data_IF_062792047532
#
_entry.id   IF_062792047532
#
_cell.length_a   1.000
_cell.length_b   1.000
_cell.length_c   1.000
_cell.angle_alpha   90.00
_cell.angle_beta   90.00
_cell.angle_gamma   90.00
#
_symmetry.space_group_name_H-M   'P 1'
#
loop_
_entity.id
_entity.type
_entity.pdbx_description
1 polymer ?
#
# COMPACT_ATOMS: atom_id res chain seq x y z
N UNK A 1 -7.03 6.94 -6.19
CA UNK A 1 -5.52 7.54 -6.72
C UNK A 1 -5.28 6.41 -7.66
N UNK A 2 -4.88 6.69 -9.00
CA UNK A 2 -5.46 5.51 -10.20
C UNK A 2 -3.64 4.84 -9.99
N UNK A 3 -3.42 3.85 -10.28
CA UNK A 3 -2.14 2.76 -10.42
C UNK A 3 -1.33 3.42 -12.11
N UNK A 4 -1.38 4.30 -12.66
CA UNK A 4 -1.10 4.54 -13.86
C UNK A 4 0.50 4.68 -13.13
N UNK A 5 1.57 4.24 -13.69
CA UNK A 5 2.60 4.31 -14.31
C UNK A 5 3.32 3.53 -12.83
N UNK A 6 2.72 2.95 -12.06
CA UNK A 6 3.66 1.93 -10.89
C UNK A 6 3.51 0.33 -11.89
N UNK A 7 4.74 -0.23 -11.54
CA UNK A 7 5.28 -1.32 -11.70
C UNK A 7 5.75 -2.04 -10.69
N UNK A 8 5.16 -3.41 -10.80
CA UNK A 8 5.28 -4.75 -9.69
C UNK A 8 7.19 -4.64 -9.88
N UNK A 9 7.62 -4.65 -8.91
CA UNK A 9 9.51 -4.98 -9.17
C UNK A 9 9.66 -6.63 -8.87
N UNK A 10 10.20 -7.22 -9.94
CA UNK A 10 10.67 -8.62 -9.27
C UNK A 10 11.20 -8.68 -7.96
N UNK A 11 11.38 -9.84 -7.63
CA UNK A 11 11.53 -10.83 -6.63
C UNK A 11 11.30 -9.87 -5.29
N UNK A 12 11.98 -10.36 -4.25
CA UNK A 12 11.73 -9.75 -2.59
C UNK A 12 12.56 -8.75 -2.59
N UNK A 13 11.74 -7.31 -3.01
CA UNK A 13 12.18 -5.98 -2.55
C UNK A 13 11.60 -5.54 -1.22
N UNK A 14 12.65 -4.89 -0.35
CA UNK A 14 12.59 -3.98 0.72
C UNK A 14 11.21 -2.88 0.63
N UNK A 15 10.32 -2.54 0.93
CA UNK A 15 9.09 -1.96 0.41
C UNK A 15 9.35 -0.31 0.19
N UNK A 16 10.60 0.48 1.23
CA UNK A 16 11.36 1.38 0.62
C UNK A 16 11.62 1.61 -0.23
N UNK A 17 12.52 0.58 -1.23
CA UNK A 17 13.29 0.51 -2.51
C UNK A 17 12.34 0.27 -3.00
N UNK A 18 10.64 -0.45 -2.87
CA UNK A 18 10.13 -0.36 -4.12
C UNK A 18 9.20 0.80 -4.13
N UNK A 19 9.00 1.76 -3.26
CA UNK A 19 8.16 2.85 -3.03
C UNK A 19 8.87 3.82 -3.86
N UNK A 20 10.02 4.11 -3.98
CA UNK A 20 11.13 4.55 -5.04
C UNK A 20 11.30 4.10 -6.61
N UNK A 21 11.33 2.58 -6.77
CA UNK A 21 11.46 2.51 -8.00
C UNK A 21 10.59 2.12 -8.81
N UNK A 22 9.32 1.02 -8.15
CA UNK A 22 7.99 1.34 -8.94
C UNK A 22 6.92 2.20 -9.61
N UNK A 23 7.80 3.48 -9.24
CA UNK A 23 6.93 4.72 -9.91
C UNK A 23 5.52 5.29 -8.96
N UNK A 24 5.82 4.55 -7.90
CA UNK A 24 4.60 4.64 -6.87
C UNK A 24 4.90 6.28 -6.23
N UNK A 25 5.87 6.41 -5.51
CA UNK A 25 5.98 8.19 -4.99
C UNK A 25 5.71 8.99 -6.44
N UNK A 26 6.04 8.77 -7.57
CA UNK A 26 5.26 9.87 -8.81
C UNK A 26 3.93 9.53 -8.76
N UNK A 27 3.28 8.74 -8.72
CA UNK A 27 1.87 8.26 -9.28
C UNK A 27 0.73 8.62 -7.88
N UNK A 28 1.66 8.79 -6.71
CA UNK A 28 0.92 9.72 -5.31
C UNK A 28 1.22 10.82 -5.79
N UNK A 29 1.73 11.93 -6.08
CA UNK A 29 1.73 12.70 -6.87
C UNK A 29 1.80 13.93 -5.24
N UNK A 30 1.30 14.76 -5.55
CA UNK A 30 1.08 16.25 -4.62
C UNK A 30 -0.21 15.76 -3.28
N UNK A 31 -0.12 14.23 -3.04
CA UNK A 31 -1.15 13.92 -2.31
C UNK A 31 -0.84 14.24 -1.17
N UNK A 32 -1.64 15.04 -0.21
CA UNK A 32 -0.69 15.93 1.29
C UNK A 32 -0.77 14.76 2.44
N UNK A 33 -1.19 13.82 2.25
CA UNK A 33 -0.99 12.54 3.49
C UNK A 33 -1.03 10.90 2.65
N UNK A 34 -0.05 10.69 3.01
CA UNK A 34 0.23 8.94 2.57
C UNK A 34 0.15 8.21 3.58
N UNK A 35 -0.46 7.84 3.92
CA UNK A 35 -0.08 6.56 5.17
C UNK A 35 0.46 5.17 4.90
N UNK A 36 1.44 4.26 5.32
CA UNK A 36 2.23 3.17 5.11
C UNK A 36 2.49 2.69 6.57
N UNK A 37 2.70 1.70 5.98
CA UNK A 37 3.02 0.45 7.26
C UNK A 37 4.46 0.85 7.78
N UNK A 38 5.12 -0.05 8.36
CA UNK A 38 6.29 0.15 9.14
C UNK A 38 7.55 -0.21 8.23
N UNK A 39 7.38 -0.98 7.11
CA UNK A 39 8.10 -1.41 6.16
C UNK A 39 8.78 -0.19 5.32
N UNK A 40 7.71 1.05 5.50
CA UNK A 40 8.11 1.94 4.46
C UNK A 40 9.16 3.20 5.50
N UNK A 41 9.64 2.58 6.98
CA UNK A 41 10.62 3.82 7.68
C UNK A 41 11.44 4.08 6.97
N UNK A 42 11.62 5.36 6.77
CA UNK A 42 12.38 6.48 6.11
C UNK A 42 12.31 7.43 4.69
N UNK A 43 10.78 6.78 4.61
CA UNK A 43 10.61 7.07 3.55
C UNK A 43 9.96 8.83 3.33
N UNK A 44 9.51 9.71 4.83
CA UNK A 44 8.88 10.32 4.80
C UNK A 44 7.55 10.00 4.47
N UNK A 45 6.86 9.31 4.64
CA UNK A 45 5.56 8.89 4.78
C UNK A 45 5.18 8.76 6.58
N UNK A 46 3.45 8.75 6.43
CA UNK A 46 2.96 8.85 7.20
C UNK A 46 2.58 7.57 7.97
N UNK A 47 3.83 6.76 8.77
CA UNK A 47 3.69 5.77 9.64
C UNK A 47 3.41 5.34 10.56
N UNK A 48 3.49 4.53 11.34
CA UNK A 48 2.55 4.06 13.08
C UNK A 48 4.23 4.57 13.74
N UNK A 49 4.04 5.30 15.17
CA UNK A 49 4.67 5.58 15.99
C UNK A 49 5.47 4.58 16.58
N UNK A 50 6.57 4.02 16.89
CA UNK A 50 7.25 3.06 17.62
C UNK A 50 7.90 3.01 18.69
N UNK A 51 7.81 2.58 19.31
CA UNK A 51 8.89 2.48 21.02
C UNK A 51 9.93 1.50 20.80
N UNK A 52 11.05 2.66 21.10
CA UNK A 52 12.40 2.56 21.08
C UNK A 52 13.13 1.00 21.72
N UNK A 53 12.49 1.22 22.92
CA UNK A 53 12.62 0.34 23.28
C UNK A 53 11.43 -0.56 24.32
N UNK A 54 11.70 -2.03 24.55
CA UNK A 54 10.58 -2.89 24.31
C UNK A 54 9.95 -2.15 25.76
N UNK A 55 10.33 -1.87 26.68
CA UNK A 55 9.90 -1.14 27.56
C UNK A 55 9.53 0.38 27.79
N UNK A 56 9.55 1.31 26.88
CA UNK A 56 9.12 2.53 26.56
C UNK A 56 7.74 2.16 26.45
N UNK A 57 6.82 3.28 27.12
CA UNK A 57 5.86 3.47 26.57
C UNK A 57 5.64 4.56 25.70
N UNK A 58 4.65 4.28 24.58
CA UNK A 58 4.21 5.82 23.66
C UNK A 58 3.32 6.93 24.50
N UNK A 59 3.37 7.79 24.59
CA UNK A 59 2.29 8.61 24.97
C UNK A 59 0.98 8.67 24.14
N UNK A 60 0.34 8.95 24.93
CA UNK A 60 -1.25 8.96 24.93
C UNK A 60 -1.70 9.04 23.40
N UNK A 61 -1.52 10.38 22.84
CA UNK A 61 -2.06 10.66 21.52
C UNK A 61 -1.19 9.88 20.49
N UNK A 62 0.30 9.23 20.67
CA UNK A 62 0.98 8.86 19.85
C UNK A 62 0.22 7.29 19.34
N UNK A 63 -0.22 6.53 20.65
CA UNK A 63 -1.26 5.76 20.74
C UNK A 63 -2.91 5.74 20.09
N UNK A 64 -3.15 7.10 20.26
CA UNK A 64 -4.22 7.00 19.69
C UNK A 64 -4.15 7.03 18.15
N UNK A 65 -3.33 7.94 18.02
CA UNK A 65 -3.05 7.89 16.34
C UNK A 65 -2.55 6.43 15.85
N UNK A 66 -1.58 5.76 16.45
CA UNK A 66 -1.74 4.41 15.85
C UNK A 66 -3.01 2.88 15.72
N UNK A 67 -3.76 4.10 16.86
CA UNK A 67 -5.53 3.46 16.71
C UNK A 67 -6.18 3.53 15.55
N UNK A 68 -6.00 5.00 15.27
CA UNK A 68 -6.55 5.55 13.73
C UNK A 68 -5.85 4.81 12.21
N UNK A 69 -4.41 4.29 12.51
CA UNK A 69 -3.73 4.30 11.81
C UNK A 69 -4.09 2.42 11.70
N UNK A 70 -4.13 1.69 12.25
CA UNK A 70 -4.60 0.23 12.68
C UNK A 70 -5.82 0.04 12.04
N UNK A 71 -7.13 0.73 12.30
CA UNK A 71 -8.26 0.54 11.59
C UNK A 71 -8.15 0.97 10.37
N UNK A 72 -7.30 1.96 9.77
CA UNK A 72 -7.54 2.12 8.12
C UNK A 72 -6.49 0.96 7.12
N UNK A 73 -5.27 0.42 8.14
CA UNK A 73 -4.79 -0.62 7.79
C UNK A 73 -5.61 -1.97 7.73
N UNK A 74 -6.37 -2.31 8.68
CA UNK A 74 -7.36 -3.28 8.74
C UNK A 74 -8.46 -3.44 7.81
N UNK A 75 -8.81 -2.25 7.59
CA UNK A 75 -9.90 -2.24 5.82
C UNK A 75 -8.94 -2.78 4.60
N UNK A 76 -7.82 -1.94 4.62
CA UNK A 76 -7.05 -2.78 3.37
C UNK A 76 -6.48 -3.78 3.71
N UNK A 77 -5.90 -4.57 4.81
CA UNK A 77 -5.53 -6.00 4.51
C UNK A 77 -6.86 -6.99 4.65
N UNK A 78 -7.89 -6.65 5.10
CA UNK A 78 -9.27 -7.31 5.03
C UNK A 78 -9.44 -7.36 3.31
N UNK A 79 -9.22 -6.31 2.63
CA UNK A 79 -9.52 -5.49 0.98
C UNK A 79 -8.71 -6.84 0.20
N UNK A 80 -7.05 -6.72 0.75
CA UNK A 80 -6.17 -7.73 0.22
C UNK A 80 -6.32 -9.09 0.21
N UNK A 81 -6.90 -9.57 1.63
CA UNK A 81 -6.79 -10.88 2.11
C UNK A 81 -8.06 -11.94 0.96
N UNK A 82 -9.16 -10.53 1.11
CA UNK A 82 -10.34 -11.58 0.07
C UNK A 82 -9.96 -11.17 -1.42
N UNK A 83 -9.02 -10.13 -1.91
CA UNK A 83 -8.60 -10.27 -3.87
C UNK A 83 -7.20 -11.50 -3.55
N UNK A 84 -6.28 -11.95 -2.62
CA UNK A 84 -6.08 -13.02 -2.56
C UNK A 84 -6.19 -14.45 -2.84
N UNK A 85 -7.93 -14.47 -2.03
CA UNK A 85 -8.40 -15.56 -2.22
C UNK A 85 -8.67 -15.69 -3.75
N UNK A 86 -9.47 -14.93 -4.53
CA UNK A 86 -9.33 -14.96 -5.58
C UNK A 86 -8.56 -15.71 -6.77
N UNK A 87 -8.97 -16.41 -7.36
CA UNK A 87 -7.94 -17.84 -8.14
C UNK A 87 -7.30 -16.79 -9.31
N UNK A 88 -7.91 -16.05 -10.13
CA UNK A 88 -7.68 -15.35 -11.10
C UNK A 88 -6.14 -14.20 -10.56
N UNK A 89 -6.76 -13.75 -9.75
CA UNK A 89 -5.70 -12.03 -8.94
C UNK A 89 -4.29 -13.20 -8.43
N UNK A 90 -4.91 -13.97 -7.87
CA UNK A 90 -3.56 -15.54 -7.99
C UNK A 90 -2.44 -15.96 -8.88
N UNK A 91 -3.03 -16.03 -9.41
CA UNK A 91 -2.66 -16.74 -11.18
C UNK A 91 -1.77 -15.49 -11.34
N UNK A 92 -2.48 -13.87 -11.33
CA UNK A 92 -1.73 -13.06 -12.13
C UNK A 92 -0.95 -12.52 -11.31
N UNK A 93 -0.40 -13.01 -10.05
CA UNK A 93 0.42 -12.48 -9.05
C UNK A 93 1.52 -13.20 -9.50
N UNK A 94 1.67 -14.49 -10.06
CA UNK A 94 2.28 -15.70 -10.39
C UNK A 94 3.28 -15.72 -11.75
N UNK A 95 2.58 -14.87 -12.64
CA UNK A 95 3.16 -15.11 -13.74
C UNK A 95 3.53 -13.22 -14.49
N UNK A 96 4.99 -12.83 -14.45
CA UNK A 96 5.60 -11.87 -15.00
C UNK A 96 4.98 -10.35 -14.63
N UNK A 97 4.57 -9.88 -15.84
CA UNK A 97 3.76 -8.98 -15.37
C UNK A 97 1.78 -8.93 -15.23
N UNK A 98 1.52 -9.85 -15.07
CA UNK A 98 -0.13 -10.69 -14.39
C UNK A 98 -0.33 -9.71 -13.80
N UNK A 99 -0.16 -8.92 -12.93
CA UNK A 99 -0.10 -8.00 -11.70
C UNK A 99 -0.33 -6.84 -12.05
N UNK A 100 0.04 -6.00 -13.44
CA UNK A 100 0.34 -4.97 -13.81
C UNK A 100 -1.11 -4.84 -14.98
N UNK A 101 -0.88 -5.45 -15.38
CA UNK A 101 -1.73 -5.94 -16.22
C UNK A 101 -3.82 -6.12 -15.60
N UNK A 102 -3.27 -6.92 -14.71
CA UNK A 102 -4.72 -7.03 -13.63
C UNK A 102 -5.13 -6.04 -12.85
N UNK A 103 -4.12 -5.01 -12.51
CA UNK A 103 -4.54 -3.72 -12.09
C UNK A 103 -4.78 -2.66 -12.68
N UNK A 104 -3.81 -2.58 -13.88
CA UNK A 104 -4.69 -1.65 -14.77
C UNK A 104 -6.36 -2.04 -15.33
N UNK A 105 -6.99 -3.06 -15.59
CA UNK A 105 -8.15 -3.87 -16.06
C UNK A 105 -9.15 -3.48 -14.66
N UNK A 106 -8.58 -3.43 -13.57
CA UNK A 106 -9.39 -3.01 -11.92
C UNK A 106 -9.54 -1.71 -12.36
N UNK A 107 -8.56 -1.01 -12.88
CA UNK A 107 -8.62 0.73 -12.53
C UNK A 107 -9.30 1.44 -13.56
N UNK A 108 -9.44 0.63 -15.00
CA UNK A 108 -10.02 0.99 -15.85
C UNK A 108 -11.42 0.75 -15.53
N UNK A 109 -11.92 -0.56 -15.38
CA UNK A 109 -13.09 -1.01 -14.91
C UNK A 109 -14.18 -0.11 -13.80
N UNK A 110 -13.06 0.57 -12.46
CA UNK A 110 -13.39 1.08 -11.63
C UNK A 110 -13.46 2.83 -12.11
N UNK A 111 -13.08 3.20 -13.08
CA UNK A 111 -13.10 4.33 -13.27
C UNK A 111 -14.46 4.65 -14.30
N UNK A 112 -14.84 3.53 -15.23
CA UNK A 112 -15.70 3.34 -15.82
C UNK A 112 -17.23 3.22 -15.09
N UNK A 113 -17.17 3.09 -13.77
CA UNK A 113 -18.28 3.39 -12.95
C UNK A 113 -18.49 4.63 -12.57
N UNK A 114 -17.22 5.48 -12.07
CA UNK A 114 -17.22 6.47 -11.85
C UNK A 114 -17.52 7.88 -12.94
N UNK A 115 -17.08 7.53 -13.93
CA UNK A 115 -17.69 8.20 -15.26
C UNK A 115 -19.08 7.96 -16.06
N UNK A 116 -20.01 6.78 -15.41
CA UNK A 116 -21.18 7.14 -16.18
C UNK A 116 -21.90 7.38 -15.13
#
# INVERSE_FOLDING_TARGET
MLARGVRPLPGNRNDCRAWEDSGAKAAVGTTPTVIADGGYRGTGLTIPHYRRHKNDELPAWKDDHNASHRKVRARVEHTFAHMKSWKILRDCRLKGDGVHHAMLGIARLHNLTLAG
#
